data_IF_504621899302
#
_entry.id   IF_504621899302
#
_cell.length_a   1.000
_cell.length_b   1.000
_cell.length_c   1.000
_cell.angle_alpha   90.00
_cell.angle_beta   90.00
_cell.angle_gamma   90.00
#
_symmetry.space_group_name_H-M   'P 1'
#
loop_
_entity.id
_entity.type
_entity.pdbx_description
1 polymer ?
#
# COMPACT_ATOMS: atom_id res chain seq x y z
N UNK A 1 15.68 8.18 -6.01
CA UNK A 1 14.25 8.55 -5.73
C UNK A 1 12.97 8.78 -6.64
N UNK A 2 11.88 8.33 -6.51
CA UNK A 2 10.81 8.27 -7.31
C UNK A 2 10.45 9.93 -7.63
N UNK A 3 10.41 9.83 -8.96
CA UNK A 3 9.83 11.11 -9.97
C UNK A 3 7.95 10.92 -9.07
N UNK A 4 7.77 12.57 -8.94
CA UNK A 4 6.45 12.87 -8.27
C UNK A 4 5.63 12.50 -8.80
N UNK A 5 4.91 11.80 -8.48
CA UNK A 5 3.29 11.14 -9.48
C UNK A 5 3.48 9.71 -9.69
N UNK A 6 4.87 9.36 -9.63
CA UNK A 6 4.88 8.04 -9.90
C UNK A 6 4.19 6.45 -9.04
N UNK A 7 4.32 5.31 -9.36
CA UNK A 7 4.03 4.01 -8.30
C UNK A 7 5.08 4.03 -7.98
N UNK A 8 4.70 3.74 -6.35
CA UNK A 8 5.24 2.92 -5.58
C UNK A 8 5.10 1.45 -5.00
N UNK A 9 5.71 0.30 -5.30
CA UNK A 9 5.05 -0.63 -5.73
C UNK A 9 5.91 -1.47 -4.30
N UNK A 10 5.39 -1.90 -3.86
CA UNK A 10 5.47 -2.81 -2.62
C UNK A 10 4.39 -4.42 -2.36
N UNK A 11 5.47 -5.42 -2.03
CA UNK A 11 5.11 -6.76 -1.63
C UNK A 11 5.77 -7.27 -0.76
N UNK A 12 4.69 -8.48 -0.38
CA UNK A 12 5.07 -9.51 0.11
C UNK A 12 4.85 -8.77 1.88
N UNK A 13 4.49 -8.02 2.26
CA UNK A 13 2.88 -7.98 3.03
C UNK A 13 2.27 -9.18 3.97
N UNK A 14 2.43 -9.85 5.36
CA UNK A 14 1.93 -10.65 5.68
C UNK A 14 1.33 -10.29 7.25
N UNK A 15 -0.01 -9.94 7.27
CA UNK A 15 -0.48 -10.15 8.24
C UNK A 15 -0.58 -11.04 9.54
N UNK A 16 -0.37 -12.48 8.59
CA UNK A 16 -1.27 -13.84 9.62
C UNK A 16 0.17 -13.83 10.44
N UNK A 17 1.43 -13.02 10.13
CA UNK A 17 2.37 -13.25 11.09
C UNK A 17 2.61 -12.02 12.51
N UNK A 18 1.78 -11.12 12.20
CA UNK A 18 1.64 -9.71 13.03
C UNK A 18 0.50 -9.84 14.47
N UNK A 19 1.12 -9.16 15.50
CA UNK A 19 0.28 -8.94 16.61
C UNK A 19 -1.14 -8.14 16.60
N UNK A 20 -1.11 -7.37 15.37
CA UNK A 20 -2.27 -6.77 15.55
C UNK A 20 -3.44 -7.09 14.56
N UNK A 21 -3.51 -8.33 13.81
CA UNK A 21 -3.79 -9.27 12.80
C UNK A 21 -5.02 -8.48 11.76
N UNK A 22 -4.54 -7.69 11.47
CA UNK A 22 -5.01 -6.73 10.82
C UNK A 22 -4.82 -6.32 9.17
N UNK A 23 -5.28 -5.74 8.22
CA UNK A 23 -4.91 -5.50 6.96
C UNK A 23 -4.28 -4.25 6.94
N UNK A 24 -3.23 -4.09 6.24
CA UNK A 24 -2.86 -2.80 5.67
C UNK A 24 -4.24 -1.71 4.80
N UNK A 25 -4.77 -0.95 5.38
CA UNK A 25 -5.44 0.20 4.79
C UNK A 25 -4.99 1.23 4.33
N UNK A 26 -5.49 2.60 3.55
CA UNK A 26 -5.05 3.59 2.87
C UNK A 26 -4.45 4.33 3.87
N UNK A 27 -5.77 3.97 5.84
CA UNK A 27 -4.75 4.86 6.25
C UNK A 27 -3.65 4.79 7.26
N UNK A 28 -3.01 3.70 6.62
CA UNK A 28 -1.53 3.59 7.05
C UNK A 28 -0.51 3.78 5.81
N UNK A 29 -1.17 4.01 4.89
CA UNK A 29 -0.47 4.26 3.39
C UNK A 29 -0.35 5.96 3.24
N UNK A 30 -1.62 6.68 2.99
CA UNK A 30 -1.55 7.77 3.42
C UNK A 30 -0.58 8.91 4.05
N UNK A 31 -0.04 8.26 5.59
CA UNK A 31 0.87 9.19 6.30
C UNK A 31 2.50 8.83 4.94
N UNK A 32 2.85 7.30 4.69
CA UNK A 32 3.82 7.34 4.00
C UNK A 32 3.69 8.61 2.68
N UNK A 33 2.92 8.66 2.00
CA UNK A 33 3.03 9.64 1.45
C UNK A 33 1.88 10.05 0.71
N UNK A 34 1.27 11.67 0.24
CA UNK A 34 1.00 11.59 -0.47
C UNK A 34 1.35 12.46 -2.13
N UNK A 35 2.09 12.65 -2.00
CA UNK A 35 3.36 12.41 -3.48
C UNK A 35 2.87 11.32 -4.62
N UNK A 36 2.40 10.42 -4.00
CA UNK A 36 2.94 9.08 -4.71
C UNK A 36 1.94 7.83 -4.67
N UNK A 37 0.95 7.81 -5.62
CA UNK A 37 0.28 6.53 -5.17
C UNK A 37 0.82 5.52 -4.88
N UNK A 38 0.69 4.38 -4.05
CA UNK A 38 1.11 3.21 -3.39
C UNK A 38 0.40 2.49 -3.45
N UNK A 39 0.55 1.11 -3.61
CA UNK A 39 0.01 -0.08 -4.05
C UNK A 39 0.97 -1.29 -3.64
N UNK A 40 0.10 -2.16 -2.31
CA UNK A 40 1.05 -2.99 -1.72
C UNK A 40 0.04 -3.75 -1.70
N UNK A 41 1.16 -5.28 -2.10
CA UNK A 41 0.46 -6.96 -2.69
C UNK A 41 0.56 -7.67 -1.59
N UNK A 42 -0.58 -8.32 -0.69
CA UNK A 42 -0.11 -9.48 0.10
C UNK A 42 0.61 -10.25 -0.35
N UNK A 43 1.31 -11.31 0.60
CA UNK A 43 2.48 -12.54 0.35
C UNK A 43 1.50 -13.30 -0.83
N UNK A 44 0.25 -13.31 -0.59
CA UNK A 44 -0.36 -14.40 -1.24
C UNK A 44 -0.64 -14.20 -2.49
N UNK A 45 -0.52 -12.67 -3.05
CA UNK A 45 -0.72 -12.20 -3.96
C UNK A 45 -2.44 -11.59 -4.46
N UNK A 46 -2.97 -12.12 -3.54
CA UNK A 46 -4.67 -12.22 -4.48
C UNK A 46 -5.36 -10.77 -3.41
N UNK A 47 -4.30 -10.18 -2.49
CA UNK A 47 -5.32 -9.04 -1.98
C UNK A 47 -4.01 -7.60 -2.48
N UNK A 48 -4.09 -6.75 -2.27
CA UNK A 48 -3.82 -5.29 -2.54
C UNK A 48 -4.21 -4.03 -1.78
N UNK A 49 -3.47 -3.74 -1.14
CA UNK A 49 -3.78 -2.19 -0.56
C UNK A 49 -3.34 -1.25 -1.28
N UNK A 50 -3.94 0.12 -0.87
CA UNK A 50 -3.82 0.86 -1.74
C UNK A 50 -4.27 2.53 -1.08
N UNK A 51 -2.98 3.59 -0.76
CA UNK A 51 -3.41 4.68 -0.80
C UNK A 51 -4.63 5.61 -1.21
N UNK A 52 -4.86 6.26 -0.54
CA UNK A 52 -6.18 7.46 -1.21
C UNK A 52 -5.96 8.12 -2.52
N UNK A 53 -4.75 8.54 -2.68
CA UNK A 53 -4.08 8.54 -3.85
C UNK A 53 -4.16 7.90 -5.34
N UNK A 54 -3.19 6.66 -5.25
CA UNK A 54 -3.81 5.54 -5.45
C UNK A 54 -5.05 4.93 -5.98
N UNK A 55 -6.23 5.13 -5.05
CA UNK A 55 -7.79 4.69 -5.41
C UNK A 55 -8.07 5.89 -6.49
N UNK A 56 -7.66 6.99 -6.05
CA UNK A 56 -8.32 7.89 -6.96
C UNK A 56 -7.72 7.76 -8.98
N UNK A 57 -6.77 7.45 -8.60
CA UNK A 57 -5.84 7.09 -10.54
C UNK A 57 -6.23 5.76 -10.66
N UNK A 58 -6.94 4.75 -10.25
CA UNK A 58 -7.83 4.04 -10.67
C UNK A 58 -8.92 3.86 -11.84
#
# INVERSE_FOLDING_TARGET
RYPKGEWILGYNWDESTWTEKRFITSKDLDPISKDHPIMVTRVCGHLVSVNSLGLKKL
#
